data_IF_772279353165
#
_entry.id   IF_772279353165
#
_cell.length_a   1.000
_cell.length_b   1.000
_cell.length_c   1.000
_cell.angle_alpha   90.00
_cell.angle_beta   90.00
_cell.angle_gamma   90.00
#
_symmetry.space_group_name_H-M   'P 1'
#
loop_
_entity.id
_entity.type
_entity.pdbx_description
1 polymer ?
#
# COMPACT_ATOMS: atom_id res chain seq x y z
N UNK A 1 6.38 20.37 3.56
CA UNK A 1 6.95 18.82 4.02
C UNK A 1 7.66 18.47 3.06
N UNK A 2 8.73 18.62 2.52
CA UNK A 2 9.04 18.07 1.15
C UNK A 2 10.17 16.68 1.32
N UNK A 3 9.46 15.81 2.13
CA UNK A 3 10.66 14.42 3.12
C UNK A 3 10.72 12.87 2.42
N UNK A 4 9.61 12.45 1.42
CA UNK A 4 9.88 11.23 0.99
C UNK A 4 10.17 11.21 -0.82
N UNK A 5 10.56 12.64 -1.08
CA UNK A 5 10.66 12.18 -2.86
C UNK A 5 12.59 12.51 -2.89
N UNK A 6 13.17 12.58 -1.66
CA UNK A 6 15.19 12.21 -1.52
C UNK A 6 15.53 11.17 -1.60
N UNK A 7 14.66 10.16 -1.02
CA UNK A 7 15.34 8.98 -0.80
C UNK A 7 14.57 7.66 -1.79
N UNK A 8 13.38 7.72 -2.23
CA UNK A 8 12.74 6.89 -2.37
C UNK A 8 12.06 7.23 -3.80
N UNK A 9 12.87 8.10 -4.98
CA UNK A 9 12.30 8.91 -6.04
C UNK A 9 10.70 7.92 -7.02
N UNK A 10 11.32 6.31 -6.86
CA UNK A 10 10.95 5.08 -7.62
C UNK A 10 9.32 4.60 -7.01
N UNK A 11 9.27 5.18 -5.69
CA UNK A 11 7.88 4.61 -4.66
C UNK A 11 6.69 5.68 -4.89
N UNK A 12 5.39 5.38 -5.95
CA UNK A 12 4.77 6.46 -5.70
C UNK A 12 3.49 6.34 -4.59
N UNK A 13 3.45 7.59 -4.04
CA UNK A 13 2.70 7.67 -3.03
C UNK A 13 1.41 8.74 -2.34
N UNK A 14 0.41 8.05 -1.77
CA UNK A 14 -0.81 9.30 -1.61
C UNK A 14 -0.77 9.62 -0.53
N UNK A 15 -1.22 11.00 -0.10
CA UNK A 15 -1.06 11.30 1.39
C UNK A 15 -2.52 12.26 0.85
N UNK A 16 -3.19 12.35 2.12
CA UNK A 16 -3.94 13.10 2.68
C UNK A 16 -4.13 12.76 4.19
N UNK A 17 -4.27 13.99 5.06
CA UNK A 17 -3.56 14.71 6.17
C UNK A 17 -2.45 14.07 6.99
N UNK A 18 -2.53 12.94 7.49
CA UNK A 18 -1.95 12.59 8.48
C UNK A 18 -1.81 10.85 7.81
N UNK A 19 -2.93 10.46 6.60
CA UNK A 19 -2.98 9.01 6.00
C UNK A 19 -2.02 9.23 4.68
N UNK A 20 -1.23 8.19 4.70
CA UNK A 20 -0.55 8.01 3.89
C UNK A 20 -0.62 6.14 3.26
N UNK A 21 -0.62 6.39 1.74
CA UNK A 21 -0.47 4.79 0.77
C UNK A 21 0.81 5.02 0.38
N UNK A 22 1.72 4.27 0.45
CA UNK A 22 2.77 4.22 -0.46
C UNK A 22 2.78 2.63 -1.06
N UNK A 23 3.09 3.00 -2.58
CA UNK A 23 3.16 1.66 -3.78
C UNK A 23 4.71 1.42 -3.51
N UNK A 24 4.85 -0.35 -3.39
CA UNK A 24 5.48 -1.09 -3.40
C UNK A 24 5.73 -1.76 -4.70
N UNK A 25 6.94 -2.50 -5.21
CA UNK A 25 6.64 -3.55 -6.20
C UNK A 25 7.01 -4.47 -5.38
N UNK A 26 7.37 -4.99 -4.16
CA UNK A 26 8.07 -6.32 -3.51
C UNK A 26 7.92 -6.00 -1.65
N UNK A 27 7.66 -7.03 -1.84
CA UNK A 27 7.69 -7.46 0.08
C UNK A 27 8.95 -6.63 0.49
N UNK A 28 9.70 -6.97 0.34
CA UNK A 28 10.96 -6.61 0.79
C UNK A 28 11.11 -5.05 0.53
N UNK A 29 10.63 -4.22 -0.62
CA UNK A 29 10.98 -2.81 -0.88
C UNK A 29 9.64 -2.32 0.18
N UNK A 30 8.44 -2.76 0.63
CA UNK A 30 8.08 -2.49 1.54
C UNK A 30 8.14 -2.82 2.63
N UNK A 31 8.45 -3.67 3.67
CA UNK A 31 9.15 -3.68 4.78
C UNK A 31 10.63 -2.70 4.74
N UNK A 32 11.02 -2.92 4.04
CA UNK A 32 12.37 -1.89 4.28
C UNK A 32 12.32 -0.35 4.01
N UNK A 33 10.95 -0.14 3.44
CA UNK A 33 10.79 1.26 3.40
C UNK A 33 9.30 1.78 4.98
N UNK A 34 8.78 1.05 4.97
CA UNK A 34 8.41 0.77 6.67
C UNK A 34 9.24 1.00 7.72
N UNK A 35 10.18 0.52 7.37
CA UNK A 35 11.03 0.56 8.61
C UNK A 35 11.86 1.70 8.41
N UNK A 36 12.23 2.59 7.83
CA UNK A 36 12.47 4.01 7.38
C UNK A 36 11.65 5.27 7.66
N UNK A 37 10.32 5.04 7.54
CA UNK A 37 9.33 5.64 7.93
C UNK A 37 9.23 5.37 9.53
N UNK A 38 9.61 4.24 10.11
CA UNK A 38 9.26 4.22 11.63
C UNK A 38 10.08 4.90 11.76
N UNK A 39 11.46 4.88 11.57
CA UNK A 39 12.39 5.76 12.37
C UNK A 39 12.82 7.01 11.84
N UNK A 40 11.92 7.60 11.06
CA UNK A 40 11.97 9.17 10.53
C UNK A 40 10.86 9.99 11.20
N UNK A 41 9.17 8.51 12.06
CA UNK A 41 8.63 9.36 12.84
C UNK A 41 9.31 8.96 14.46
N UNK A 42 10.26 8.68 14.72
CA UNK A 42 10.94 8.26 15.89
C UNK A 42 11.40 9.41 16.08
N UNK A 43 12.60 10.30 14.77
CA UNK A 43 13.43 11.01 15.31
C UNK A 43 12.64 12.19 15.10
N UNK A 44 11.18 12.49 15.06
CA UNK A 44 10.32 13.77 15.10
C UNK A 44 9.51 13.42 16.35
N UNK A 45 9.76 12.45 17.43
CA UNK A 45 8.89 11.98 18.44
C UNK A 45 7.17 11.65 18.25
N UNK A 46 7.55 11.05 16.90
CA UNK A 46 6.22 10.35 16.20
C UNK A 46 6.30 8.46 16.28
N UNK A 47 5.08 7.97 16.85
CA UNK A 47 5.45 6.56 16.74
C UNK A 47 4.22 6.40 15.73
N UNK A 48 4.36 5.60 14.64
CA UNK A 48 3.47 4.88 13.77
C UNK A 48 2.51 4.03 14.66
N UNK A 49 1.16 4.14 14.31
CA UNK A 49 0.39 3.04 15.19
C UNK A 49 0.39 2.26 14.26
N UNK A 50 0.75 1.06 15.35
CA UNK A 50 1.08 -0.72 15.18
C UNK A 50 -0.59 -1.47 14.25
N UNK A 51 -1.41 -1.01 14.85
CA UNK A 51 -2.92 -1.62 14.12
C UNK A 51 -3.01 -1.10 12.57
N UNK A 52 -2.83 0.49 12.68
CA UNK A 52 -2.99 1.25 11.48
C UNK A 52 -2.09 1.00 10.35
N UNK A 53 -1.04 0.76 10.98
CA UNK A 53 0.45 0.79 9.61
C UNK A 53 0.70 -0.43 9.62
N UNK A 54 -0.08 -1.11 8.16
CA UNK A 54 0.11 -2.82 7.51
C UNK A 54 0.30 -2.54 6.15
N UNK A 55 1.29 -3.46 5.58
CA UNK A 55 1.76 -3.92 4.43
C UNK A 55 0.21 -4.61 3.76
N UNK A 56 -0.09 -3.94 2.82
CA UNK A 56 -1.08 -4.99 2.42
C UNK A 56 -1.01 -5.26 0.95
N UNK A 57 -0.96 -6.63 0.96
CA UNK A 57 -0.99 -7.43 -0.73
C UNK A 57 -2.14 -6.89 -1.92
N UNK A 58 -1.37 -6.61 -2.71
CA UNK A 58 -2.48 -6.59 -3.87
C UNK A 58 -2.99 -7.06 -5.07
N UNK A 59 -3.61 -8.41 -4.34
CA UNK A 59 -3.96 -9.34 -5.12
C UNK A 59 -4.63 -9.58 -5.80
N UNK A 60 -4.44 -10.05 -7.42
CA UNK A 60 -5.02 -10.12 -8.69
C UNK A 60 -4.66 -11.29 -9.66
N UNK A 61 -5.33 -11.36 -10.88
CA UNK A 61 -5.43 -12.66 -11.55
C UNK A 61 -4.22 -13.29 -11.27
N UNK A 62 -2.85 -12.33 -11.81
CA UNK A 62 -1.53 -13.25 -11.74
C UNK A 62 -0.80 -13.44 -10.71
N UNK A 63 -0.78 -12.57 -9.48
CA UNK A 63 -0.33 -12.45 -8.08
C UNK A 63 -1.19 -13.75 -7.20
N UNK A 64 -0.26 -14.59 -6.97
CA UNK A 64 -1.22 -16.17 -6.66
C UNK A 64 -0.61 -16.16 -4.86
N UNK A 65 0.04 -15.08 -4.37
CA UNK A 65 0.60 -14.81 -3.23
C UNK A 65 -0.40 -14.75 -2.28
N UNK A 66 -0.28 -16.14 -0.86
CA UNK A 66 -1.13 -15.65 -0.03
C UNK A 66 -0.44 -14.79 1.10
N UNK A 67 -1.22 -14.06 1.80
CA UNK A 67 -0.66 -13.22 2.60
C UNK A 67 -2.28 -12.42 3.67
N UNK A 68 -1.88 -12.12 4.74
CA UNK A 68 -2.53 -11.76 5.79
C UNK A 68 -3.67 -10.83 5.43
N UNK A 69 -2.43 -9.59 4.72
CA UNK A 69 -3.58 -8.27 4.90
C UNK A 69 -3.70 -8.27 3.42
N UNK A 70 -4.66 -8.40 2.95
CA UNK A 70 -5.26 -8.59 1.30
C UNK A 70 -6.12 -7.32 1.08
N UNK A 71 -6.53 -5.99 1.85
CA UNK A 71 -7.43 -5.46 1.65
C UNK A 71 -7.04 -4.16 2.94
N UNK A 72 -7.45 -3.24 2.13
CA UNK A 72 -6.78 -1.87 3.14
C UNK A 72 -8.08 -0.82 2.80
N UNK A 73 -8.18 0.18 3.99
CA UNK A 73 -9.31 1.24 3.87
C UNK A 73 -7.99 2.26 3.41
N UNK A 74 -8.93 3.16 2.56
CA UNK A 74 -8.60 4.84 2.31
C UNK A 74 -9.50 5.87 1.54
N UNK A 75 -9.33 6.88 2.56
CA UNK A 75 -10.14 7.75 2.51
C UNK A 75 -11.76 7.42 2.55
N UNK A 76 -12.15 6.52 3.31
CA UNK A 76 -13.28 5.77 3.15
C UNK A 76 -13.84 4.87 1.89
N UNK A 77 -12.87 4.79 1.37
CA UNK A 77 -13.06 3.55 0.27
C UNK A 77 -12.27 2.65 0.73
N UNK A 78 -12.86 0.90 0.79
CA UNK A 78 -12.09 -0.14 0.95
C UNK A 78 -11.86 -0.43 -0.68
N UNK A 79 -10.04 -0.91 -0.38
CA UNK A 79 -9.32 -1.41 -1.63
C UNK A 79 -9.61 -3.27 -1.24
N UNK A 80 -9.72 -3.71 -2.01
CA UNK A 80 -9.86 -5.05 -2.54
C UNK A 80 -9.31 -5.68 -3.70
N UNK A 81 -8.97 -6.99 -3.81
CA UNK A 81 -9.08 -7.69 -5.18
C UNK A 81 -10.53 -7.88 -5.51
N UNK A 82 -11.04 -7.93 -7.04
CA UNK A 82 -12.67 -7.99 -7.07
C UNK A 82 -12.15 -8.90 -8.56
N UNK A 83 -13.27 -9.30 -9.04
CA UNK A 83 -13.66 -9.53 -10.43
C UNK A 83 -13.39 -8.89 -11.00
N UNK A 84 -13.58 -8.68 -12.38
CA UNK A 84 -13.80 -8.01 -13.02
C UNK A 84 -13.82 -8.50 -14.71
N UNK A 85 -14.40 -7.59 -15.51
CA UNK A 85 -14.87 -8.37 -16.85
C UNK A 85 -13.94 -7.35 -17.59
N UNK A 86 -12.78 -8.69 -18.69
CA UNK A 86 -11.71 -7.52 -19.57
C UNK A 86 -12.22 -7.24 -20.40
N UNK A 87 -11.91 -6.00 -21.53
CA UNK A 87 -12.25 -6.29 -22.73
C UNK A 87 -12.54 -7.44 -23.72
N UNK A 88 -11.70 -7.90 -23.54
CA UNK A 88 -12.13 -9.35 -24.18
C UNK A 88 -13.01 -10.39 -23.80
N UNK A 89 -13.90 -10.21 -23.01
CA UNK A 89 -15.04 -10.64 -21.81
C UNK A 89 -14.85 -11.86 -21.27
N UNK A 90 -13.05 -11.91 -21.07
CA UNK A 90 -12.83 -13.06 -19.67
C UNK A 90 -13.03 -12.22 -18.34
N UNK A 91 -13.26 -13.16 -17.73
CA UNK A 91 -13.32 -12.65 -15.72
C UNK A 91 -11.47 -12.94 -15.35
N UNK A 92 -11.30 -11.85 -14.83
CA UNK A 92 -9.87 -11.14 -13.83
C UNK A 92 -10.18 -10.87 -12.51
N UNK A 93 -9.18 -11.18 -11.82
CA UNK A 93 -9.04 -10.28 -10.79
C UNK A 93 -8.13 -9.05 -10.99
N UNK A 94 -8.50 -7.99 -10.64
CA UNK A 94 -8.05 -6.67 -10.23
C UNK A 94 -7.85 -6.39 -8.72
N UNK A 95 -7.48 -5.78 -8.68
CA UNK A 95 -7.00 -4.60 -7.10
C UNK A 95 -7.59 -3.19 -7.71
N UNK A 96 -9.03 -3.08 -6.79
CA UNK A 96 -9.57 -1.67 -7.07
C UNK A 96 -10.36 -1.27 -5.77
N UNK A 97 -10.86 -0.38 -5.77
CA UNK A 97 -12.00 0.28 -4.76
C UNK A 97 -12.83 -0.66 -4.67
N UNK A 98 -13.74 -1.08 -3.79
CA UNK A 98 -14.47 -1.94 -3.37
C UNK A 98 -15.87 -1.17 -4.22
#
# INVERSE_FOLDING_TARGET
MHGCKKNHPHVPFERYTDDIVCHCRSEAEAKALLKQIRRRLKAHGLIAHPDKTKIAYCKDGTRKGSYPNVSFEYLGSSFRSRRVKTASGKMTARFAPA
#
